data_IF_845824866240
#
_entry.id   IF_845824866240
#
_cell.length_a   1.000
_cell.length_b   1.000
_cell.length_c   1.000
_cell.angle_alpha   90.00
_cell.angle_beta   90.00
_cell.angle_gamma   90.00
#
_symmetry.space_group_name_H-M   'P 1'
#
loop_
_entity.id
_entity.type
_entity.pdbx_description
1 polymer ?
#
# COMPACT_ATOMS: atom_id res chain seq x y z
N UNK A 1 21.02 -8.47 -1.51
CA UNK A 1 20.60 -6.76 -1.67
C UNK A 1 21.34 -6.13 -0.60
N UNK A 2 21.73 -4.71 -0.87
CA UNK A 2 22.53 -4.04 -0.47
C UNK A 2 21.09 -3.29 0.75
N UNK A 3 22.58 -2.86 1.94
CA UNK A 3 21.17 -2.02 3.04
C UNK A 3 21.31 -0.55 3.19
N UNK A 4 20.63 0.24 3.67
CA UNK A 4 20.60 1.50 3.72
C UNK A 4 20.94 1.94 5.55
N UNK A 5 21.63 2.72 5.98
CA UNK A 5 21.73 3.30 7.06
C UNK A 5 20.67 4.47 7.57
N UNK A 6 19.86 4.54 8.34
CA UNK A 6 18.66 5.14 8.01
C UNK A 6 18.69 6.36 9.84
N UNK A 7 19.03 7.33 10.10
CA UNK A 7 19.42 7.55 11.63
C UNK A 7 18.13 8.34 11.88
N UNK A 8 16.97 8.09 12.99
CA UNK A 8 16.06 8.96 13.32
C UNK A 8 16.84 10.06 13.34
N UNK A 9 16.15 10.95 12.95
CA UNK A 9 16.28 12.37 13.54
C UNK A 9 15.16 13.29 14.06
N UNK A 10 13.98 12.85 13.92
CA UNK A 10 12.68 13.17 14.48
C UNK A 10 11.43 12.09 14.38
N UNK A 11 10.93 12.17 15.97
CA UNK A 11 9.70 11.19 16.05
C UNK A 11 9.10 12.29 16.61
N UNK A 12 7.63 12.06 15.48
CA UNK A 12 6.69 12.62 15.59
C UNK A 12 5.31 12.10 15.89
N UNK A 13 4.59 12.19 16.86
CA UNK A 13 3.27 11.44 16.85
C UNK A 13 2.09 12.18 16.35
N UNK A 14 1.55 11.32 15.14
CA UNK A 14 0.37 11.75 14.66
C UNK A 14 -0.69 11.95 15.24
N UNK A 15 -1.05 10.74 15.96
CA UNK A 15 -2.12 10.39 16.62
C UNK A 15 -1.64 9.67 17.85
N UNK A 16 -2.86 9.38 18.23
CA UNK A 16 -2.77 8.67 19.80
C UNK A 16 -1.92 6.80 19.21
N UNK A 17 -2.28 6.41 17.72
CA UNK A 17 -1.75 5.29 17.49
C UNK A 17 -1.05 5.35 16.38
N UNK A 18 -0.75 6.39 15.77
CA UNK A 18 0.04 6.81 15.12
C UNK A 18 1.19 7.64 14.54
N UNK A 19 2.70 7.36 14.47
CA UNK A 19 4.02 8.10 14.60
C UNK A 19 4.81 7.99 13.11
N UNK A 20 4.80 9.11 12.91
CA UNK A 20 5.85 9.15 11.90
C UNK A 20 7.36 9.56 12.58
N UNK A 21 8.60 9.30 11.80
CA UNK A 21 9.60 9.07 12.10
C UNK A 21 10.52 9.90 10.54
N UNK A 22 10.99 10.82 10.58
CA UNK A 22 11.99 11.36 9.91
C UNK A 22 13.35 11.36 9.92
N UNK A 23 13.68 10.14 8.91
CA UNK A 23 14.67 9.73 8.82
C UNK A 23 15.86 10.44 7.93
N UNK A 24 17.31 9.92 8.01
CA UNK A 24 17.82 10.49 7.73
C UNK A 24 19.44 9.28 6.95
N UNK A 25 19.53 9.58 5.65
CA UNK A 25 20.45 8.51 5.33
C UNK A 25 22.03 8.86 5.70
N UNK A 26 22.68 7.96 6.05
CA UNK A 26 23.92 8.08 6.61
C UNK A 26 25.19 8.59 5.78
N UNK A 27 24.60 7.60 4.42
CA UNK A 27 25.17 7.60 3.35
C UNK A 27 24.43 8.18 2.51
N UNK A 28 24.10 9.89 2.10
CA UNK A 28 23.03 10.08 1.67
C UNK A 28 22.69 10.29 0.26
N UNK A 29 24.07 9.65 -0.83
CA UNK A 29 24.17 10.09 -2.04
C UNK A 29 23.69 8.51 -2.47
N UNK A 30 23.15 7.66 -2.01
CA UNK A 30 22.80 5.98 -2.42
C UNK A 30 20.96 6.15 -2.10
N UNK A 31 20.60 7.20 -1.72
CA UNK A 31 19.06 7.33 -1.13
C UNK A 31 18.48 8.18 -2.27
N UNK A 32 17.99 7.25 -3.15
CA UNK A 32 17.02 7.88 -4.01
C UNK A 32 15.38 6.83 -3.89
N UNK A 33 14.04 7.87 -4.05
CA UNK A 33 13.18 7.05 -4.44
C UNK A 33 12.23 7.87 -4.89
N UNK A 34 11.29 7.09 -6.24
CA UNK A 34 9.94 7.56 -6.26
C UNK A 34 8.43 8.30 -5.28
N UNK A 35 8.06 9.28 -5.36
CA UNK A 35 6.53 9.54 -4.78
C UNK A 35 6.13 8.17 -4.66
N UNK A 36 5.37 7.70 -3.40
CA UNK A 36 4.78 6.19 -3.62
C UNK A 36 5.28 5.34 -3.30
N UNK A 37 7.08 5.40 -3.18
CA UNK A 37 7.56 3.78 -2.73
C UNK A 37 7.75 3.43 -1.11
N UNK A 38 7.97 2.71 -1.07
CA UNK A 38 7.89 2.02 0.59
C UNK A 38 9.56 1.78 0.87
N UNK A 39 10.11 1.70 2.12
CA UNK A 39 11.23 1.10 2.97
C UNK A 39 10.89 -0.35 3.69
N UNK A 40 11.72 -0.78 3.40
CA UNK A 40 11.77 -2.31 4.54
C UNK A 40 12.18 -1.81 5.31
N UNK A 41 11.87 -1.94 6.80
CA UNK A 41 13.57 -1.45 8.09
C UNK A 41 13.74 -2.97 8.07
N UNK A 42 14.65 -3.44 9.10
CA UNK A 42 15.48 -4.46 9.81
C UNK A 42 15.72 -3.64 11.11
N UNK A 43 14.54 -4.47 11.93
CA UNK A 43 14.51 -4.58 13.32
C UNK A 43 14.68 -5.68 14.33
N UNK A 44 15.17 -6.00 15.25
CA UNK A 44 15.07 -7.27 16.06
C UNK A 44 14.02 -7.09 17.21
N UNK A 45 13.23 -8.27 17.18
CA UNK A 45 12.36 -8.53 18.62
C UNK A 45 12.52 -9.87 19.01
N UNK A 46 12.95 -9.80 20.42
CA UNK A 46 13.25 -10.64 20.95
C UNK A 46 14.05 -11.77 20.26
N UNK A 47 15.72 -11.30 19.66
CA UNK A 47 16.55 -11.92 19.67
C UNK A 47 15.81 -12.17 17.78
N UNK A 48 15.11 -12.23 17.32
CA UNK A 48 14.72 -12.27 15.72
C UNK A 48 14.75 -11.21 15.12
N UNK A 49 15.02 -11.22 13.97
CA UNK A 49 15.23 -10.10 12.61
C UNK A 49 13.88 -10.11 12.10
N UNK A 50 13.09 -8.86 12.58
CA UNK A 50 11.76 -8.49 11.99
C UNK A 50 12.04 -7.36 10.61
N UNK A 51 11.39 -7.78 9.49
CA UNK A 51 11.33 -7.01 8.12
C UNK A 51 10.20 -6.38 7.99
N UNK A 52 9.74 -5.10 8.07
CA UNK A 52 8.67 -4.69 7.68
C UNK A 52 8.55 -3.38 6.80
N UNK A 53 7.97 -3.26 5.43
CA UNK A 53 7.70 -2.01 4.82
C UNK A 53 6.69 -1.54 5.32
N UNK A 54 7.33 0.19 5.54
CA UNK A 54 6.43 0.97 5.05
C UNK A 54 6.73 2.29 3.89
N UNK A 55 5.50 2.55 3.63
CA UNK A 55 5.28 3.53 2.48
C UNK A 55 6.24 4.84 3.09
N UNK A 56 7.09 5.58 2.34
CA UNK A 56 7.60 6.98 2.06
C UNK A 56 6.39 7.68 2.68
N UNK A 57 5.86 8.35 3.45
CA UNK A 57 5.01 9.45 3.13
C UNK A 57 5.91 11.04 3.11
N UNK A 58 6.97 11.39 3.02
CA UNK A 58 7.58 12.92 2.46
C UNK A 58 7.61 12.49 0.90
N UNK A 59 8.28 13.77 0.16
CA UNK A 59 8.11 13.57 -1.43
C UNK A 59 9.46 13.51 -1.43
N UNK A 60 10.20 12.60 -2.82
CA UNK A 60 11.32 12.66 -2.61
C UNK A 60 11.94 14.25 -2.96
N UNK A 61 11.47 14.98 -2.88
CA UNK A 61 11.84 16.47 -2.87
C UNK A 61 12.65 16.72 -1.62
N UNK A 62 12.02 16.60 -0.61
CA UNK A 62 12.39 16.80 1.19
C UNK A 62 13.85 15.89 0.91
N UNK A 63 14.46 15.54 0.09
CA UNK A 63 15.79 14.86 0.07
C UNK A 63 17.19 15.48 1.15
N UNK A 64 17.78 15.27 2.06
CA UNK A 64 17.90 14.03 2.21
C UNK A 64 17.19 13.06 3.35
N UNK A 65 16.38 14.27 3.74
CA UNK A 65 15.37 13.44 4.76
C UNK A 65 14.22 13.08 3.98
N UNK A 66 13.68 11.50 5.06
CA UNK A 66 12.54 10.33 4.43
C UNK A 66 11.45 10.75 5.77
N UNK A 67 10.06 10.40 5.46
CA UNK A 67 9.71 10.21 6.53
C UNK A 67 9.08 8.81 6.08
N UNK A 68 8.72 7.99 7.55
CA UNK A 68 7.73 6.98 7.40
C UNK A 68 7.11 7.21 8.43
N UNK A 69 5.75 6.83 8.11
CA UNK A 69 4.23 6.93 8.89
C UNK A 69 4.06 5.10 9.47
N UNK A 70 3.78 5.36 10.35
CA UNK A 70 3.86 3.95 11.36
C UNK A 70 2.46 3.73 12.15
N UNK A 71 1.57 3.24 12.05
CA UNK A 71 0.42 2.73 12.70
C UNK A 71 0.77 1.45 13.41
N UNK A 72 -0.02 1.74 14.87
CA UNK A 72 0.46 0.37 15.74
C UNK A 72 -0.61 -0.19 15.31
N UNK A 73 -0.11 -1.34 15.26
CA UNK A 73 -1.21 -2.55 14.49
C UNK A 73 -1.79 -2.94 16.10
N UNK A 74 -3.18 -3.08 16.28
CA UNK A 74 -3.51 -3.83 17.41
C UNK A 74 -3.23 -5.15 18.05
N UNK A 75 -3.37 -6.07 17.14
CA UNK A 75 -2.48 -7.24 17.07
C UNK A 75 -1.15 -7.26 16.47
N UNK A 76 -0.31 -6.79 16.51
CA UNK A 76 1.07 -6.89 15.78
C UNK A 76 2.21 -6.26 16.39
N UNK A 77 2.45 -7.31 17.58
CA UNK A 77 3.70 -7.40 18.31
C UNK A 77 4.44 -6.18 17.80
N UNK A 78 5.46 -6.40 16.61
CA UNK A 78 6.52 -5.57 15.79
C UNK A 78 6.21 -4.35 15.83
N UNK A 79 5.08 -3.79 15.34
CA UNK A 79 5.26 -2.18 14.46
C UNK A 79 4.62 -1.74 16.50
N UNK A 80 4.12 -2.41 17.67
CA UNK A 80 4.16 -1.70 18.95
C UNK A 80 5.13 -1.63 19.00
N UNK A 81 5.61 -2.80 19.22
CA UNK A 81 7.09 -2.48 19.84
C UNK A 81 8.15 -1.65 19.78
N UNK A 82 8.57 -2.06 18.41
CA UNK A 82 9.48 -1.09 17.45
C UNK A 82 8.85 0.42 17.80
N UNK A 83 7.78 1.16 18.09
CA UNK A 83 7.47 1.97 18.41
C UNK A 83 7.84 2.63 19.42
N UNK A 84 7.54 1.70 20.57
CA UNK A 84 7.50 1.62 22.00
C UNK A 84 9.01 2.13 22.18
N UNK A 85 10.33 1.64 21.54
CA UNK A 85 11.69 1.44 21.80
C UNK A 85 12.61 2.73 20.93
N UNK A 86 12.06 3.16 19.50
CA UNK A 86 12.80 3.78 19.11
C UNK A 86 12.71 5.23 19.74
N UNK A 87 13.97 5.52 19.75
CA UNK A 87 14.71 6.98 20.03
C UNK A 87 15.34 7.65 19.11
N UNK A 88 15.19 8.96 19.03
CA UNK A 88 16.08 10.24 18.13
C UNK A 88 17.41 9.67 18.38
N UNK A 89 18.72 9.78 17.09
CA UNK A 89 19.56 9.27 16.89
C UNK A 89 20.40 7.96 16.75
N UNK A 90 19.11 6.97 16.92
CA UNK A 90 19.08 5.90 16.63
C UNK A 90 19.50 5.28 15.04
N UNK A 91 20.03 4.24 14.85
CA UNK A 91 20.23 4.12 13.31
C UNK A 91 19.49 2.84 13.20
N UNK A 92 18.54 2.52 12.22
CA UNK A 92 17.96 1.84 11.79
C UNK A 92 18.17 0.88 10.07
N UNK A 93 19.15 -0.17 10.33
CA UNK A 93 18.72 -0.77 8.68
C UNK A 93 17.63 -0.88 8.10
N UNK A 94 17.41 -0.86 7.10
CA UNK A 94 16.70 -0.50 5.78
C UNK A 94 17.22 -0.85 4.42
N UNK A 95 16.04 -2.09 3.72
CA UNK A 95 16.79 -2.30 2.24
C UNK A 95 16.25 -0.35 1.40
N UNK A 96 17.00 -0.46 0.21
CA UNK A 96 16.33 0.67 -0.36
C UNK A 96 15.34 0.71 -0.72
N UNK A 97 14.80 2.09 -1.00
CA UNK A 97 13.24 1.93 -1.65
C UNK A 97 13.01 1.09 -2.50
N UNK A 98 11.57 0.37 -2.81
CA UNK A 98 10.91 -0.25 -3.93
C UNK A 98 9.48 -0.32 -3.31
N UNK A 99 8.78 -0.61 -5.13
CA UNK A 99 7.22 -0.66 -5.44
C UNK A 99 6.94 0.37 -6.49
N UNK A 100 5.77 -0.19 -6.51
CA UNK A 100 5.65 -0.02 -8.33
C UNK A 100 4.41 1.15 -8.22
N UNK A 101 3.88 1.27 -7.24
CA UNK A 101 2.46 2.36 -6.80
C UNK A 101 3.09 4.00 -6.81
N UNK A 102 3.37 4.49 -7.71
CA UNK A 102 4.59 5.39 -7.65
C UNK A 102 4.25 6.44 -9.09
N UNK A 103 4.04 7.98 -8.94
CA UNK A 103 3.82 8.59 -9.84
C UNK A 103 5.50 9.17 -10.50
N UNK A 104 4.94 9.34 -11.99
CA UNK A 104 6.26 9.96 -13.10
C UNK A 104 5.72 11.45 -12.75
N UNK A 105 6.79 12.52 -12.15
CA UNK A 105 6.49 13.93 -12.25
C UNK A 105 6.94 14.32 -13.41
N UNK A 106 6.14 15.38 -13.93
CA UNK A 106 6.21 16.55 -15.34
C UNK A 106 6.09 17.67 -15.23
N UNK A 107 6.82 18.82 -14.85
CA UNK A 107 6.50 19.77 -14.86
C UNK A 107 5.65 20.83 -15.75
N UNK A 108 5.36 20.12 -16.84
CA UNK A 108 4.75 20.74 -17.84
C UNK A 108 3.32 19.99 -17.78
N UNK A 109 3.28 18.92 -17.05
CA UNK A 109 2.08 18.08 -16.68
C UNK A 109 0.82 19.32 -16.42
N UNK A 110 -0.11 18.91 -17.22
CA UNK A 110 -1.79 19.18 -16.41
C UNK A 110 -2.42 18.69 -15.95
N UNK A 111 -1.94 17.48 -14.97
CA UNK A 111 -2.18 16.18 -14.05
C UNK A 111 -3.92 16.70 -13.62
N UNK A 112 -4.68 15.89 -14.15
CA UNK A 112 -6.13 15.78 -13.21
C UNK A 112 -5.68 14.18 -12.58
N UNK A 113 -5.98 14.73 -11.25
CA UNK A 113 -5.79 13.50 -9.95
C UNK A 113 -7.05 13.22 -8.75
N UNK A 114 -6.86 11.78 -8.49
CA UNK A 114 -7.80 11.93 -6.93
C UNK A 114 -7.40 10.76 -6.43
N UNK A 115 -6.60 11.35 -5.35
CA UNK A 115 -6.31 9.89 -4.30
C UNK A 115 -7.54 9.78 -3.70
N UNK A 116 -7.68 8.57 -3.40
CA UNK A 116 -8.82 8.17 -2.10
C UNK A 116 -8.14 7.31 -1.26
N UNK A 117 -7.84 7.72 0.13
CA UNK A 117 -7.58 6.94 0.92
C UNK A 117 -8.28 6.51 2.21
N UNK A 118 -8.08 5.82 3.18
CA UNK A 118 -8.61 6.19 4.47
C UNK A 118 -7.44 5.24 5.26
N UNK A 119 -7.67 5.78 6.35
CA UNK A 119 -6.47 5.50 8.05
C UNK A 119 -4.97 6.09 7.08
N UNK A 120 -4.05 4.95 7.50
CA UNK A 120 -2.78 4.86 7.29
C UNK A 120 -2.89 4.47 5.89
N UNK A 121 -3.74 4.46 4.78
CA UNK A 121 -3.05 4.84 3.30
C UNK A 121 -3.13 6.10 2.79
N UNK A 122 -3.59 6.92 3.97
CA UNK A 122 -2.72 8.21 3.51
C UNK A 122 -1.35 8.60 3.11
N UNK A 123 -0.49 7.50 3.87
CA UNK A 123 1.04 7.30 3.34
C UNK A 123 1.71 7.35 1.90
N UNK A 124 1.48 6.71 1.21
CA UNK A 124 2.22 6.97 -0.04
C UNK A 124 1.38 8.06 -0.78
N UNK A 125 0.01 8.51 -0.35
CA UNK A 125 -1.12 9.31 -1.35
C UNK A 125 -0.37 11.00 -0.77
N UNK A 126 -0.10 10.59 0.36
CA UNK A 126 0.41 12.01 1.02
C UNK A 126 2.09 12.33 0.05
N UNK A 127 2.93 11.28 -0.16
CA UNK A 127 3.88 11.87 -1.06
C UNK A 127 3.66 12.27 -1.94
N UNK A 128 2.95 11.80 -3.18
CA UNK A 128 2.61 11.97 -4.60
C UNK A 128 1.83 12.93 -4.19
N UNK A 129 1.21 13.17 -3.26
CA UNK A 129 0.11 14.55 -3.29
C UNK A 129 1.53 15.75 -3.46
N UNK A 130 1.90 15.66 -2.18
CA UNK A 130 3.22 17.03 -1.72
C UNK A 130 4.13 16.73 -3.56
N UNK A 131 4.33 16.19 -3.98
CA UNK A 131 5.51 16.37 -4.42
C UNK A 131 4.39 16.76 -6.11
N UNK A 132 3.13 16.36 -6.20
CA UNK A 132 3.03 17.00 -7.47
C UNK A 132 2.94 18.48 -7.34
N UNK A 133 2.27 19.04 -6.12
CA UNK A 133 1.88 20.25 -5.91
C UNK A 133 3.41 21.05 -5.81
N UNK A 134 4.45 20.71 -5.21
CA UNK A 134 5.26 21.83 -5.63
C UNK A 134 6.06 21.28 -6.96
N UNK A 135 6.00 20.30 -7.81
CA UNK A 135 6.65 20.14 -9.09
C UNK A 135 5.58 20.29 -10.39
N UNK A 136 4.51 20.02 -10.13
CA UNK A 136 3.66 20.42 -11.52
C UNK A 136 2.49 21.13 -11.27
N UNK A 137 3.01 22.79 -11.18
CA UNK A 137 2.29 23.58 -10.86
C UNK A 137 0.84 24.12 -11.71
N UNK A 138 0.73 23.14 -12.88
CA UNK A 138 -0.43 23.27 -13.39
C UNK A 138 -1.96 21.90 -13.29
N UNK A 139 -1.25 21.37 -12.34
CA UNK A 139 -1.93 20.06 -11.94
C UNK A 139 -3.23 20.71 -11.16
N UNK A 140 -4.31 19.42 -11.07
CA UNK A 140 -4.99 19.50 -10.39
C UNK A 140 -5.79 18.66 -9.58
N UNK A 141 -5.95 18.73 -8.42
CA UNK A 141 -6.02 16.82 -7.65
C UNK A 141 -7.30 17.16 -6.68
N UNK A 142 -7.51 16.29 -6.10
CA UNK A 142 -8.29 15.93 -4.59
C UNK A 142 -7.81 14.65 -4.00
N UNK A 143 -8.12 15.31 -2.80
CA UNK A 143 -8.09 14.21 -1.65
C UNK A 143 -9.75 13.49 -1.33
N UNK A 144 -9.63 12.47 -1.12
CA UNK A 144 -10.87 12.18 -0.51
C UNK A 144 -10.62 11.56 0.31
N UNK A 145 -10.38 11.55 1.09
CA UNK A 145 -9.82 11.11 2.75
C UNK A 145 -11.07 10.36 3.80
N UNK A 146 -11.09 9.47 4.01
CA UNK A 146 -11.88 8.29 5.24
C UNK A 146 -11.31 8.34 6.68
N UNK A 147 -11.66 8.87 7.57
CA UNK A 147 -11.48 8.18 8.78
C UNK A 147 -12.64 7.73 9.89
N UNK A 148 -12.27 7.89 11.18
CA UNK A 148 -13.08 7.34 11.87
C UNK A 148 -13.78 8.52 12.85
N UNK A 149 -12.86 9.38 13.32
CA UNK A 149 -12.93 10.92 13.73
C UNK A 149 -11.74 11.61 13.25
N UNK A 150 -12.17 13.12 13.48
CA UNK A 150 -11.34 14.51 13.60
C UNK A 150 -9.49 13.55 14.14
N UNK A 151 -9.71 13.54 15.32
CA UNK A 151 -8.21 13.03 15.80
C UNK A 151 -7.90 11.64 15.39
N UNK A 152 -7.93 11.20 14.64
CA UNK A 152 -7.45 9.78 13.69
C UNK A 152 -6.94 10.41 12.16
N UNK A 153 -7.57 11.76 12.17
CA UNK A 153 -7.28 12.16 10.58
C UNK A 153 -5.43 11.95 10.34
N UNK A 154 -4.95 11.29 10.17
CA UNK A 154 -3.06 11.72 9.57
C UNK A 154 -3.25 12.81 9.11
N UNK A 155 -1.79 13.44 9.44
CA UNK A 155 -1.20 14.87 8.74
C UNK A 155 -2.37 15.42 9.07
N UNK A 156 -3.76 15.87 9.77
CA UNK A 156 -4.17 16.69 9.48
C UNK A 156 -4.11 18.09 8.82
N UNK A 157 -3.17 18.78 10.08
CA UNK A 157 -2.53 20.33 10.02
C UNK A 157 -2.00 20.65 8.93
N UNK A 158 -0.98 19.65 8.58
CA UNK A 158 -0.38 19.54 7.24
C UNK A 158 -0.78 19.21 6.13
N UNK A 159 -2.49 18.90 6.26
CA UNK A 159 -3.00 18.60 4.59
C UNK A 159 -4.04 20.25 4.83
N UNK A 160 -4.59 20.67 6.26
CA UNK A 160 -4.81 21.79 5.73
C UNK A 160 -4.18 23.14 5.28
N UNK A 161 -2.83 22.68 6.02
CA UNK A 161 -1.82 23.83 5.55
C UNK A 161 -1.82 23.71 4.21
N UNK A 162 -1.61 22.06 3.15
CA UNK A 162 -1.77 22.47 1.58
C UNK A 162 -2.60 22.99 1.29
N UNK A 163 -4.19 22.24 1.57
CA UNK A 163 -5.51 23.07 1.00
C UNK A 163 -5.59 24.12 0.87
N UNK A 164 -5.05 24.86 2.21
CA UNK A 164 -4.50 26.48 2.03
C UNK A 164 -4.06 26.99 1.21
N UNK A 165 -2.89 26.52 1.30
CA UNK A 165 -1.55 27.26 0.40
C UNK A 165 -1.76 26.66 -1.43
N UNK A 166 -2.73 25.66 -1.55
CA UNK A 166 -2.80 25.33 -3.23
C UNK A 166 -4.30 25.38 -3.38
N UNK A 167 -4.62 26.36 -2.78
CA UNK A 167 -6.15 26.29 -2.71
C UNK A 167 -7.28 26.09 -4.36
N UNK A 168 -6.41 26.57 -5.35
CA UNK A 168 -6.74 26.52 -6.81
C UNK A 168 -6.76 25.32 -6.92
N UNK A 169 -5.45 24.26 -6.82
CA UNK A 169 -4.74 22.82 -7.56
C UNK A 169 -5.67 21.87 -6.46
N UNK A 170 -5.63 22.07 -5.26
CA UNK A 170 -5.90 20.78 -4.00
C UNK A 170 -7.47 20.99 -3.87
N UNK A 171 -7.99 20.11 -3.69
CA UNK A 171 -9.38 19.78 -3.39
C UNK A 171 -9.67 18.90 -2.11
N UNK A 172 -9.83 18.59 -0.60
CA UNK A 172 -10.16 18.09 0.26
C UNK A 172 -11.23 17.91 0.74
N UNK A 173 -11.65 16.13 0.89
CA UNK A 173 -12.99 15.71 1.11
C UNK A 173 -12.69 14.79 2.13
N UNK A 174 -12.97 15.12 3.32
CA UNK A 174 -13.03 14.20 4.85
C UNK A 174 -14.41 13.33 4.91
N UNK A 175 -14.39 12.25 4.99
CA UNK A 175 -15.34 11.06 4.98
C UNK A 175 -14.93 10.42 6.52
N UNK A 176 -16.07 11.71 7.75
CA UNK A 176 -15.73 10.77 9.27
C UNK A 176 -17.05 10.16 9.56
N UNK A 177 -16.58 8.78 9.78
CA UNK A 177 -17.91 7.58 10.10
C UNK A 177 -18.21 7.73 11.33
N UNK A 178 -17.70 8.18 12.73
CA UNK A 178 -18.51 9.11 13.50
C UNK A 178 -17.48 10.67 13.86
N UNK A 179 -17.86 11.70 13.66
CA UNK A 179 -17.74 12.26 13.71
C UNK A 179 -18.19 13.18 15.49
N UNK A 180 -17.61 14.14 15.52
CA UNK A 180 -18.24 15.43 16.64
C UNK A 180 -19.51 16.05 15.94
N UNK A 181 -20.38 16.28 16.91
CA UNK A 181 -21.50 17.07 16.39
C UNK A 181 -21.32 18.03 15.97
N UNK A 182 -19.96 18.91 15.69
CA UNK A 182 -19.86 20.10 14.83
C UNK A 182 -19.04 19.76 13.54
N UNK A 183 -18.94 18.81 13.28
CA UNK A 183 -18.54 18.30 11.81
C UNK A 183 -19.40 18.86 10.41
N UNK A 184 -18.75 19.35 9.99
CA UNK A 184 -19.75 20.20 8.88
C UNK A 184 -19.45 18.93 7.18
N UNK A 185 -18.44 18.58 7.56
CA UNK A 185 -18.28 17.29 6.38
C UNK A 185 -18.68 16.31 5.82
N UNK A 186 -18.21 15.26 5.28
CA UNK A 186 -19.32 14.46 5.15
C UNK A 186 -19.00 13.00 5.93
N UNK A 187 -20.36 12.48 6.49
CA UNK A 187 -20.77 11.69 7.28
C UNK A 187 -20.83 10.02 7.24
N UNK A 188 -20.37 9.51 6.87
CA UNK A 188 -20.36 7.98 6.86
C UNK A 188 -18.83 7.60 6.82
N UNK A 189 -18.59 6.05 6.37
CA UNK A 189 -17.46 5.55 5.41
C UNK A 189 -17.70 6.38 3.85
N UNK A 190 -16.62 5.69 3.11
CA UNK A 190 -16.53 5.84 1.55
C UNK A 190 -17.15 4.72 1.63
N UNK A 191 -18.74 4.89 0.43
CA UNK A 191 -19.40 3.71 -0.15
C UNK A 191 -19.41 4.51 -1.47
N UNK A 192 -20.01 3.41 -2.39
CA UNK A 192 -20.07 3.56 -4.10
C UNK A 192 -20.63 4.93 -4.21
N UNK A 193 -22.20 5.01 -3.46
CA UNK A 193 -23.52 6.44 -3.78
C UNK A 193 -22.38 7.15 -3.46
N UNK A 194 -21.84 7.40 -2.45
CA UNK A 194 -21.34 8.58 -1.70
C UNK A 194 -19.86 9.33 -2.41
N UNK A 195 -19.30 8.34 -3.01
CA UNK A 195 -18.15 8.45 -3.48
C UNK A 195 -18.58 8.87 -4.96
N UNK A 196 -19.42 8.56 -6.14
CA UNK A 196 -20.17 8.37 -6.92
C UNK A 196 -20.43 10.17 -6.67
N UNK A 197 -20.84 11.29 -5.76
CA UNK A 197 -21.58 12.29 -5.66
C UNK A 197 -20.64 12.71 -5.24
N UNK A 198 -19.39 12.64 -4.81
CA UNK A 198 -18.63 13.54 -4.53
C UNK A 198 -17.54 13.40 -5.59
N UNK A 199 -17.12 12.86 -6.35
CA UNK A 199 -16.73 12.63 -8.11
C UNK A 199 -17.22 13.69 -8.51
N UNK A 200 -18.64 13.64 -8.91
CA UNK A 200 -18.88 14.59 -9.49
C UNK A 200 -19.14 15.94 -9.28
N UNK A 201 -19.06 16.26 -7.78
CA UNK A 201 -18.82 17.36 -7.24
C UNK A 201 -17.53 18.12 -7.98
N UNK A 202 -16.53 17.36 -8.06
CA UNK A 202 -14.89 17.80 -8.74
C UNK A 202 -14.98 17.85 -10.18
N UNK A 203 -16.06 18.18 -10.86
CA UNK A 203 -15.85 18.30 -11.92
C UNK A 203 -14.92 19.60 -12.23
N UNK A 204 -14.40 20.35 -11.43
CA UNK A 204 -13.40 21.68 -11.78
C UNK A 204 -11.98 20.62 -11.63
N UNK A 205 -11.58 19.74 -10.93
CA UNK A 205 -10.57 18.61 -11.38
C UNK A 205 -10.53 17.46 -12.83
N UNK A 206 -11.82 17.54 -13.47
CA UNK A 206 -12.05 17.15 -14.49
C UNK A 206 -11.91 15.36 -14.42
N UNK A 207 -12.63 14.96 -13.28
CA UNK A 207 -12.55 13.66 -12.59
C UNK A 207 -12.30 12.62 -13.87
N UNK A 208 -13.29 13.05 -14.69
CA UNK A 208 -13.24 11.77 -16.03
C UNK A 208 -12.47 11.03 -16.37
N UNK A 209 -11.40 12.53 -16.55
CA UNK A 209 -9.97 11.85 -16.99
C UNK A 209 -8.92 12.34 -16.22
N UNK A 210 -9.29 11.97 -15.25
CA UNK A 210 -8.18 11.81 -13.85
C UNK A 210 -7.48 10.48 -13.73
N UNK A 211 -6.04 10.82 -13.17
CA UNK A 211 -5.74 9.40 -12.44
C UNK A 211 -6.15 9.34 -10.98
N UNK A 212 -6.36 7.74 -10.72
CA UNK A 212 -7.13 8.15 -9.43
C UNK A 212 -5.98 6.87 -8.61
N UNK A 213 -5.61 7.16 -7.66
CA UNK A 213 -4.45 6.57 -6.62
C UNK A 213 -5.35 6.11 -4.89
N UNK A 214 -5.40 4.86 -5.61
CA UNK A 214 -6.28 4.31 -4.03
C UNK A 214 -5.24 3.34 -3.14
N UNK A 215 -5.64 3.84 -1.69
CA UNK A 215 -5.02 3.47 -0.43
C UNK A 215 -6.00 3.35 0.82
N UNK A 216 -5.71 2.31 1.13
CA UNK A 216 -6.63 1.99 2.15
C UNK A 216 -7.33 0.60 2.60
N UNK A 217 -8.14 0.32 3.91
CA UNK A 217 -8.94 -0.81 4.17
C UNK A 217 -9.87 -1.82 2.74
N UNK A 218 -9.59 -2.74 2.72
CA UNK A 218 -10.26 -3.61 1.58
C UNK A 218 -11.77 -3.27 1.52
N UNK A 219 -12.34 -2.66 2.55
CA UNK A 219 -14.37 -2.31 2.00
C UNK A 219 -14.26 -1.18 1.41
N UNK A 220 -13.01 0.06 1.75
CA UNK A 220 -12.98 1.03 0.82
C UNK A 220 -12.06 1.06 -0.43
N UNK A 221 -11.28 -0.14 -1.03
CA UNK A 221 -11.01 0.05 -2.06
C UNK A 221 -12.03 -0.80 -2.81
N UNK A 222 -13.10 -1.40 -2.65
CA UNK A 222 -13.72 -2.34 -3.18
C UNK A 222 -14.94 -1.20 -3.30
N UNK A 223 -15.54 -0.64 -2.56
CA UNK A 223 -16.40 0.89 -2.79
C UNK A 223 -16.16 1.94 -3.81
N UNK A 224 -14.96 2.09 -4.10
CA UNK A 224 -13.75 2.76 -4.33
C UNK A 224 -14.08 2.57 -6.07
N UNK A 225 -13.56 0.95 -6.19
CA UNK A 225 -13.28 0.26 -7.82
C UNK A 225 -14.46 0.68 -8.28
N UNK A 226 -15.72 -0.03 -7.43
CA UNK A 226 -17.24 -0.18 -8.08
C UNK A 226 -17.67 1.42 -8.59
N UNK A 227 -17.84 2.04 -7.66
CA UNK A 227 -17.63 3.74 -7.85
C UNK A 227 -17.26 3.97 -9.39
N UNK A 228 -15.67 3.72 -9.48
CA UNK A 228 -15.11 3.97 -10.47
C UNK A 228 -15.32 3.56 -11.87
N UNK A 229 -15.69 2.27 -11.84
CA UNK A 229 -16.13 1.11 -13.00
C UNK A 229 -17.48 1.91 -13.15
N UNK A 230 -18.62 2.40 -12.09
CA UNK A 230 -20.27 2.74 -12.61
C UNK A 230 -19.89 3.89 -13.17
N UNK A 231 -18.88 4.70 -12.69
CA UNK A 231 -18.74 6.11 -13.74
C UNK A 231 -18.12 6.02 -15.12
N UNK A 232 -17.79 4.33 -15.47
CA UNK A 232 -16.87 4.22 -16.74
C UNK A 232 -15.35 4.78 -16.75
N UNK A 233 -14.86 5.02 -15.45
CA UNK A 233 -13.23 5.27 -15.37
C UNK A 233 -12.48 3.88 -16.58
N UNK A 234 -11.41 4.60 -17.49
CA UNK A 234 -10.45 3.43 -17.37
C UNK A 234 -9.88 2.65 -16.40
N UNK A 235 -10.10 2.00 -16.26
CA UNK A 235 -8.61 0.85 -15.76
C UNK A 235 -7.45 0.90 -15.58
N UNK A 236 -6.66 1.27 -16.67
CA UNK A 236 -5.30 2.19 -16.98
C UNK A 236 -5.13 3.45 -15.77
N UNK A 237 -6.38 4.48 -16.07
CA UNK A 237 -6.08 5.40 -14.88
C UNK A 237 -6.26 4.98 -13.25
N UNK A 238 -6.77 3.95 -12.77
CA UNK A 238 -6.90 3.44 -11.52
C UNK A 238 -5.53 2.80 -11.16
N UNK A 239 -4.63 3.32 -10.29
CA UNK A 239 -3.41 2.85 -9.58
C UNK A 239 -3.87 2.66 -8.26
N UNK A 240 -3.29 1.47 -7.59
CA UNK A 240 -3.86 0.68 -6.18
C UNK A 240 -2.53 0.52 -5.63
N UNK A 241 -2.67 0.61 -4.19
CA UNK A 241 -1.37 -0.15 -3.61
C UNK A 241 -1.82 -1.65 -2.87
N UNK A 242 -1.34 -2.95 -3.39
CA UNK A 242 -1.52 -3.93 -2.41
C UNK A 242 -3.03 -4.70 -2.92
N UNK A 243 -4.13 -4.01 -3.90
CA UNK A 243 -5.24 -3.98 -4.15
C UNK A 243 -5.33 -4.60 -5.83
N UNK A 244 -5.79 -5.53 -6.25
CA UNK A 244 -6.16 -5.67 -7.62
C UNK A 244 -7.51 -5.67 -8.32
N UNK A 245 -7.39 -3.84 -8.93
CA UNK A 245 -8.69 -3.69 -9.83
C UNK A 245 -8.77 -4.34 -10.84
N UNK A 246 -8.59 -5.28 -11.43
CA UNK A 246 -8.80 -6.36 -12.60
C UNK A 246 -10.20 -6.97 -12.08
N UNK A 247 -9.91 -7.87 -10.25
CA UNK A 247 -11.20 -8.55 -9.98
C UNK A 247 -12.63 -7.67 -10.21
N UNK A 248 -12.18 -7.03 -10.42
CA UNK A 248 -14.05 -6.40 -10.73
C UNK A 248 -14.40 -5.78 -12.38
N UNK A 249 -13.59 -6.29 -13.42
CA UNK A 249 -13.82 -6.45 -14.87
C UNK A 249 -14.06 -7.50 -15.35
N UNK A 250 -14.97 -8.34 -14.52
CA UNK A 250 -15.50 -9.65 -15.22
C UNK A 250 -16.54 -10.00 -14.46
N UNK A 251 -17.80 -10.58 -14.70
CA UNK A 251 -18.85 -11.48 -13.81
C UNK A 251 -18.70 -12.40 -13.41
N UNK A 252 -17.32 -12.80 -12.45
CA UNK A 252 -17.63 -13.86 -11.39
C UNK A 252 -17.37 -12.95 -10.38
N UNK A 253 -18.72 -13.35 -10.12
CA UNK A 253 -18.79 -13.50 -8.33
C UNK A 253 -17.73 -14.39 -7.82
N UNK A 254 -16.35 -13.87 -7.43
CA UNK A 254 -15.74 -14.65 -6.24
C UNK A 254 -16.59 -15.47 -5.58
N UNK A 255 -16.89 -16.98 -5.83
CA UNK A 255 -17.86 -17.40 -4.76
C UNK A 255 -17.28 -17.45 -3.71
N UNK A 256 -17.46 -17.54 -2.45
CA UNK A 256 -16.57 -17.74 -1.20
C UNK A 256 -16.51 -19.12 -0.40
N UNK A 257 -15.86 -19.84 -1.59
CA UNK A 257 -15.81 -20.88 -1.58
C UNK A 257 -14.20 -21.15 -0.72
N UNK A 258 -14.11 -21.81 0.14
CA UNK A 258 -12.64 -22.23 0.39
C UNK A 258 -11.97 -23.12 -0.31
N UNK A 259 -10.41 -23.31 -1.03
CA UNK A 259 -10.08 -23.87 -1.78
C UNK A 259 -9.05 -24.46 -1.15
N UNK A 260 -8.80 -26.21 -1.82
CA UNK A 260 -7.74 -26.78 -1.07
C UNK A 260 -6.73 -26.12 -2.43
N UNK A 261 -5.42 -26.31 -1.76
CA UNK A 261 -3.97 -25.86 -1.99
C UNK A 261 -3.08 -27.34 -1.80
N UNK A 262 -2.50 -27.80 -2.44
CA UNK A 262 -1.06 -28.84 -2.90
C UNK A 262 -0.29 -28.02 -3.05
N UNK A 263 0.46 -27.99 -1.70
CA UNK A 263 2.17 -27.22 -1.24
C UNK A 263 3.59 -28.48 -1.91
N UNK A 264 4.17 -28.62 -2.91
CA UNK A 264 5.03 -29.52 -2.64
C UNK A 264 6.49 -28.93 -2.45
N UNK A 265 6.73 -29.55 -1.20
CA UNK A 265 8.00 -28.95 -0.63
C UNK A 265 8.75 -29.73 -0.21
N UNK A 266 10.12 -29.87 -0.37
CA UNK A 266 11.30 -30.84 0.19
C UNK A 266 11.06 -32.40 0.13
N UNK A 267 10.08 -32.22 -1.34
CA UNK A 267 9.85 -33.94 -1.77
C UNK A 267 8.44 -34.09 -0.94
N UNK A 268 7.79 -33.25 -0.07
CA UNK A 268 6.74 -33.31 0.31
C UNK A 268 5.61 -32.38 0.50
N UNK A 269 4.33 -33.35 0.29
CA UNK A 269 2.90 -32.79 0.25
C UNK A 269 2.13 -32.60 0.65
N UNK A 270 1.93 -31.31 1.25
CA UNK A 270 0.90 -30.95 1.70
C UNK A 270 -0.59 -30.10 1.33
N UNK A 271 -1.87 -30.41 2.14
CA UNK A 271 -3.04 -29.63 1.76
C UNK A 271 -3.62 -29.03 2.76
N UNK A 272 -3.46 -27.87 2.32
CA UNK A 272 -3.91 -27.06 2.94
C UNK A 272 -5.42 -26.07 2.46
N UNK A 273 -6.51 -26.08 3.04
CA UNK A 273 -7.75 -25.12 2.76
C UNK A 273 -7.21 -23.38 3.10
N UNK A 274 -7.40 -22.41 1.82
CA UNK A 274 -7.28 -21.35 1.87
C UNK A 274 -8.57 -20.75 1.58
N UNK A 275 -9.01 -19.93 2.52
CA UNK A 275 -10.16 -18.81 2.56
C UNK A 275 -9.64 -17.87 1.39
N UNK A 276 -11.09 -17.49 0.66
CA UNK A 276 -11.15 -16.57 -0.27
C UNK A 276 -10.31 -15.20 0.63
N UNK A 277 -9.63 -14.53 -0.30
CA UNK A 277 -8.69 -13.24 0.04
C UNK A 277 -7.04 -13.95 0.89
N UNK A 278 -7.24 -14.95 1.57
CA UNK A 278 -6.24 -15.42 2.67
C UNK A 278 -4.64 -16.02 1.56
N UNK A 279 -3.63 -15.20 1.56
CA UNK A 279 -2.56 -15.55 1.25
C UNK A 279 -1.65 -17.52 1.17
N UNK A 280 -1.77 -17.63 0.41
CA UNK A 280 -0.93 -19.00 0.42
C UNK A 280 -0.14 -19.45 1.30
N UNK A 281 1.07 -18.94 1.36
CA UNK A 281 2.05 -18.86 1.95
C UNK A 281 1.66 -18.45 3.35
N UNK A 282 1.14 -17.11 4.05
CA UNK A 282 0.43 -16.97 5.22
C UNK A 282 0.08 -18.11 6.30
N UNK A 283 -0.97 -19.09 5.39
CA UNK A 283 -1.73 -20.16 5.65
C UNK A 283 -0.61 -20.78 6.00
N UNK A 284 0.10 -21.92 4.99
CA UNK A 284 0.63 -22.27 4.83
C UNK A 284 1.60 -22.23 6.24
N UNK A 285 2.23 -20.89 6.52
CA UNK A 285 2.96 -20.40 8.31
C UNK A 285 2.27 -20.92 9.34
N UNK A 286 0.79 -20.36 9.29
CA UNK A 286 0.19 -20.44 10.57
C UNK A 286 -0.07 -21.84 10.91
N UNK A 287 0.08 -23.10 9.60
CA UNK A 287 -0.14 -24.25 9.72
C UNK A 287 1.22 -25.19 10.51
N UNK A 288 2.36 -24.03 10.77
CA UNK A 288 3.83 -24.61 10.92
C UNK A 288 4.50 -24.91 9.57
N UNK A 289 4.43 -24.89 8.28
CA UNK A 289 4.84 -25.22 7.31
C UNK A 289 6.45 -23.88 7.11
N UNK A 290 7.19 -24.88 7.09
CA UNK A 290 8.24 -23.55 6.93
C UNK A 290 8.96 -23.41 5.60
N UNK A 291 7.61 -22.43 4.88
CA UNK A 291 8.45 -22.58 3.56
C UNK A 291 9.06 -21.08 3.32
N UNK A 292 10.04 -21.08 2.41
CA UNK A 292 11.08 -19.71 1.67
C UNK A 292 9.85 -18.65 1.71
N UNK A 293 10.33 -17.77 2.39
CA UNK A 293 10.00 -16.30 2.75
C UNK A 293 10.50 -15.35 3.05
N UNK A 294 10.12 -14.45 2.71
CA UNK A 294 10.79 -12.60 3.32
C UNK A 294 10.55 -11.88 3.66
N UNK A 295 9.73 -10.77 2.64
CA UNK A 295 9.27 -9.64 2.41
C UNK A 295 7.65 -9.81 2.92
N UNK A 296 6.69 -11.37 2.43
CA UNK A 296 5.63 -11.33 2.57
C UNK A 296 4.64 -10.16 1.70
N UNK A 297 5.40 -9.33 1.00
CA UNK A 297 4.62 -8.58 0.41
C UNK A 297 4.90 -8.43 -1.51
N UNK A 298 5.26 -9.65 -1.90
CA UNK A 298 5.46 -9.87 -3.55
C UNK A 298 7.02 -8.77 -4.07
N UNK A 299 7.47 -8.56 -3.19
CA UNK A 299 8.72 -7.89 -3.71
C UNK A 299 10.14 -8.47 -3.38
N UNK A 300 10.27 -9.56 -2.86
CA UNK A 300 11.53 -9.95 -3.01
C UNK A 300 11.72 -11.04 -3.44
N UNK A 301 10.80 -11.93 -4.25
CA UNK A 301 10.76 -13.23 -4.82
C UNK A 301 11.15 -14.68 -3.68
N UNK A 302 11.71 -14.20 -2.47
CA UNK A 302 11.69 -15.30 -1.61
C UNK A 302 10.62 -16.32 -1.66
N UNK A 303 9.20 -16.25 -1.56
CA UNK A 303 8.07 -17.04 -1.88
C UNK A 303 8.10 -17.66 -3.23
N UNK A 304 8.59 -16.97 -3.89
CA UNK A 304 8.73 -17.70 -5.50
C UNK A 304 8.22 -19.53 -5.59
N UNK A 305 7.08 -19.79 -5.64
CA UNK A 305 6.96 -21.10 -6.04
C UNK A 305 6.70 -21.47 -7.54
N UNK A 306 6.56 -22.61 -8.28
CA UNK A 306 5.94 -23.09 -9.63
C UNK A 306 4.80 -24.01 -9.54
N UNK A 307 3.79 -22.90 -10.40
CA UNK A 307 2.71 -23.25 -10.65
C UNK A 307 2.40 -24.28 -11.32
N UNK A 308 2.08 -25.88 -11.05
CA UNK A 308 2.23 -26.89 -11.70
C UNK A 308 0.72 -27.13 -12.47
N UNK A 309 0.06 -26.93 -11.32
CA UNK A 309 -1.88 -26.88 -11.96
C UNK A 309 -2.47 -25.95 -11.68
N UNK A 310 -3.75 -25.19 -12.02
CA UNK A 310 -4.57 -24.75 -11.75
C UNK A 310 -4.01 -23.18 -11.90
N UNK A 311 -5.25 -21.97 -11.01
CA UNK A 311 -5.16 -20.66 -11.06
C UNK A 311 -4.76 -20.03 -10.00
N UNK A 312 -3.65 -19.13 -9.59
CA UNK A 312 -3.37 -18.62 -8.71
C UNK A 312 -3.81 -16.72 -9.18
N UNK A 313 -4.01 -16.04 -8.26
CA UNK A 313 -4.28 -14.90 -8.73
C UNK A 313 -3.46 -14.11 -7.72
N UNK A 314 -2.44 -12.87 -8.63
CA UNK A 314 -1.66 -12.26 -7.28
C UNK A 314 -2.11 -10.99 -7.52
N UNK A 315 -1.63 -10.75 -6.35
CA UNK A 315 -2.04 -9.24 -6.00
C UNK A 315 -0.57 -8.02 -6.35
N UNK A 316 0.52 -8.95 -6.10
CA UNK A 316 1.56 -8.32 -6.60
C UNK A 316 2.83 -9.17 -7.62
N UNK A 317 3.43 -8.68 -8.42
CA UNK A 317 3.68 -9.25 -9.19
C UNK A 317 5.39 -8.51 -9.78
N UNK A 318 5.91 -7.52 -8.67
CA UNK A 318 6.96 -6.94 -8.56
C UNK A 318 8.60 -8.12 -8.68
N UNK A 319 8.63 -8.85 -8.03
CA UNK A 319 9.67 -9.71 -7.99
C UNK A 319 9.53 -11.06 -9.14
N UNK A 320 9.16 -11.12 -10.08
CA UNK A 320 9.08 -11.72 -11.11
C UNK A 320 9.41 -11.00 -12.20
N UNK A 321 9.91 -11.57 -13.35
CA UNK A 321 10.41 -11.38 -14.72
C UNK A 321 9.35 -11.85 -15.23
N UNK A 322 9.19 -11.42 -16.64
CA UNK A 322 8.39 -11.75 -17.67
C UNK A 322 8.42 -13.26 -18.03
N UNK A 323 9.89 -13.21 -18.13
CA UNK A 323 10.27 -14.72 -18.30
C UNK A 323 9.91 -15.62 -17.23
N UNK A 324 9.49 -15.17 -15.99
CA UNK A 324 9.36 -16.07 -14.56
C UNK A 324 8.16 -16.36 -14.75
N UNK A 325 7.25 -15.30 -15.08
CA UNK A 325 5.67 -15.57 -15.36
C UNK A 325 5.66 -16.25 -16.45
N UNK A 326 6.12 -16.47 -17.37
CA UNK A 326 6.02 -17.35 -18.69
C UNK A 326 5.94 -18.57 -18.50
N UNK A 327 7.29 -19.03 -17.35
CA UNK A 327 7.65 -20.00 -17.13
C UNK A 327 6.38 -20.77 -15.53
N UNK A 328 5.91 -19.91 -15.52
CA UNK A 328 4.40 -20.23 -14.51
C UNK A 328 4.99 -19.90 -13.52
N UNK A 329 5.97 -18.86 -13.10
CA UNK A 329 5.99 -18.89 -11.70
C UNK A 329 5.21 -17.73 -11.04
N UNK A 330 5.11 -17.75 -9.53
CA UNK A 330 4.36 -17.18 -8.90
C UNK A 330 4.93 -16.91 -7.79
N UNK A 331 4.03 -15.83 -6.79
CA UNK A 331 4.35 -15.38 -5.64
C UNK A 331 3.55 -15.79 -4.38
N UNK A 332 3.74 -16.47 -3.72
CA UNK A 332 2.87 -17.36 -2.90
C UNK A 332 2.40 -16.29 -1.65
N UNK A 333 3.41 -15.49 -1.26
CA UNK A 333 2.97 -14.52 -0.43
C UNK A 333 2.05 -13.07 -0.34
N UNK A 334 1.58 -13.21 -1.59
CA UNK A 334 0.48 -12.04 -2.03
C UNK A 334 -0.38 -12.93 -3.43
N UNK A 335 -0.44 -14.16 -3.31
CA UNK A 335 -0.60 -15.69 -4.21
C UNK A 335 -2.38 -16.07 -3.61
N UNK A 336 -3.26 -16.06 -4.05
CA UNK A 336 -4.22 -16.42 -3.73
C UNK A 336 -5.01 -17.50 -4.54
N UNK A 337 -5.25 -18.63 -3.98
CA UNK A 337 -6.19 -19.74 -5.01
C UNK A 337 -7.57 -18.93 -5.36
N UNK A 338 -7.50 -19.16 -7.38
CA UNK A 338 -8.22 -18.65 -8.05
C UNK A 338 -9.12 -20.12 -8.88
N UNK A 339 -8.96 -21.90 -8.24
CA UNK A 339 -9.40 -22.68 -8.64
C UNK A 339 -9.56 -23.72 -7.72
N UNK A 340 -10.02 -24.85 -7.96
CA UNK A 340 -9.97 -25.97 -7.34
C UNK A 340 -8.74 -26.69 -7.44
N UNK A 341 -8.06 -26.67 -7.99
CA UNK A 341 -7.13 -28.07 -8.50
C UNK A 341 -5.90 -26.80 -8.43
N UNK A 342 -5.80 -26.42 -7.70
CA UNK A 342 -4.15 -25.42 -7.47
C UNK A 342 -2.79 -26.40 -6.80
N UNK A 343 -2.07 -26.71 -7.46
CA UNK A 343 -0.49 -27.60 -7.19
C UNK A 343 0.32 -26.52 -7.10
N UNK A 344 1.19 -26.20 -6.23
CA UNK A 344 2.60 -25.74 -6.38
C UNK A 344 3.71 -26.00 -5.82
N UNK A 345 4.44 -26.03 -6.87
CA UNK A 345 6.18 -26.45 -5.99
C UNK A 345 7.20 -25.34 -5.70
N UNK A 346 7.76 -25.27 -4.55
CA UNK A 346 8.94 -24.83 -4.02
C UNK A 346 10.32 -25.51 -4.38
N UNK A 347 10.43 -24.94 -5.43
CA UNK A 347 12.07 -25.48 -5.58
C UNK A 347 12.92 -25.07 -4.58
N UNK A 348 14.00 -26.01 -4.44
CA UNK A 348 15.13 -25.54 -3.46
C UNK A 348 15.71 -24.85 -4.15
N UNK A 349 16.60 -23.78 -3.31
CA UNK A 349 17.03 -22.90 -4.34
C UNK A 349 18.56 -23.62 -5.00
N UNK A 350 18.90 -23.00 -6.56
CA UNK A 350 19.04 -21.81 -6.74
C UNK A 350 20.52 -21.09 -5.54
N UNK A 351 21.35 -21.85 -6.03
CA UNK A 351 22.65 -21.15 -5.66
C UNK A 351 23.22 -19.65 -6.28
#
# INVERSE_FOLDING_TARGET
MSTLNLEIKKIIRETNSVTSLLLQARESDQLNFTAGQFVTLLFNLDEEEIRRSFSISSSPLDLPQLRITIKRAEDGLASKHFLDEVKTGEIIKAFHPTGNFTIKIDPDKKRNAVFIGAGSGITPLYSMIKTILAAEPQGKIALIYGNRNESLIIFKDEIDMLAKAYKDSLQVEHFLSRPQNSWNGHVGRITKENLISTLKSLANIGYTEAEYYLCGPEGMMQSAAYALNELGINHHHIHTENFDVQLLCETDRIEEIEREVTIIFRDEEHKINIKPGESILLKALSLGLELPNSCQAGNCGTCRAKLLSGKIQLIEQTALSEEDIKNGYCLTCVGHAASDDVVILYEEPFE
#
